data_IF_013746300023
#
_entry.id   IF_013746300023
#
_cell.length_a   1.000
_cell.length_b   1.000
_cell.length_c   1.000
_cell.angle_alpha   90.00
_cell.angle_beta   90.00
_cell.angle_gamma   90.00
#
_symmetry.space_group_name_H-M   'P 1'
#
loop_
_entity.id
_entity.type
_entity.pdbx_description
1 polymer ?
#
# COMPACT_ATOMS: atom_id res chain seq x y z
N UNK A 1 6.41 -4.81 -30.16
CA UNK A 1 5.97 -5.84 -31.37
C UNK A 1 4.86 -6.36 -31.11
N UNK A 2 3.60 -6.35 -31.94
CA UNK A 2 2.34 -6.96 -32.12
C UNK A 2 2.80 -8.15 -31.53
N UNK A 3 2.14 -9.19 -30.85
CA UNK A 3 2.35 -10.35 -30.55
C UNK A 3 1.37 -10.93 -31.22
N UNK A 4 1.91 -11.36 -32.56
CA UNK A 4 1.24 -12.14 -33.54
C UNK A 4 0.98 -13.14 -32.43
N UNK A 5 -0.51 -13.89 -33.65
CA UNK A 5 -0.69 -15.37 -32.87
C UNK A 5 0.56 -16.55 -33.10
N UNK A 6 1.51 -16.35 -33.93
CA UNK A 6 2.71 -17.07 -33.90
C UNK A 6 3.29 -17.28 -32.84
N UNK A 7 3.11 -16.39 -31.93
CA UNK A 7 4.13 -16.62 -30.49
C UNK A 7 3.35 -16.96 -29.43
N UNK A 8 2.16 -17.46 -29.48
CA UNK A 8 1.37 -18.23 -28.96
C UNK A 8 1.30 -19.99 -29.31
N UNK A 9 1.75 -19.75 -30.55
CA UNK A 9 1.37 -20.82 -31.44
C UNK A 9 2.11 -22.04 -30.86
N UNK A 10 1.92 -23.09 -30.75
CA UNK A 10 2.70 -23.85 -29.92
C UNK A 10 2.08 -24.80 -28.70
N UNK A 11 2.79 -24.70 -27.58
CA UNK A 11 2.93 -25.62 -26.34
C UNK A 11 1.84 -24.75 -25.29
N UNK A 12 1.09 -23.58 -25.51
CA UNK A 12 0.18 -22.94 -24.75
C UNK A 12 -0.91 -22.66 -25.56
N UNK A 13 -1.35 -22.53 -26.87
CA UNK A 13 -2.11 -22.58 -27.59
C UNK A 13 -3.63 -23.65 -27.13
N UNK A 14 -3.47 -24.78 -26.38
CA UNK A 14 -4.42 -25.25 -25.67
C UNK A 14 -4.60 -24.37 -24.35
N UNK A 15 -4.15 -23.34 -23.78
CA UNK A 15 -4.55 -22.37 -22.25
C UNK A 15 -5.44 -21.38 -24.01
N UNK A 16 -4.88 -21.00 -24.98
CA UNK A 16 -5.65 -20.29 -25.32
C UNK A 16 -6.86 -20.04 -25.82
N UNK A 17 -7.29 -21.82 -26.16
CA UNK A 17 -8.32 -22.17 -26.58
C UNK A 17 -9.04 -22.44 -25.71
N UNK A 18 -8.81 -22.56 -24.44
CA UNK A 18 -9.47 -23.00 -23.55
C UNK A 18 -10.84 -22.07 -22.89
N UNK A 19 -12.11 -22.48 -22.68
CA UNK A 19 -13.07 -22.07 -22.36
C UNK A 19 -13.06 -21.22 -21.01
N UNK A 20 -13.70 -20.07 -21.14
CA UNK A 20 -13.79 -19.31 -20.19
C UNK A 20 -13.20 -17.54 -20.44
N UNK A 21 -13.07 -16.48 -19.42
CA UNK A 21 -12.79 -14.83 -19.41
C UNK A 21 -11.21 -14.88 -19.71
N UNK A 22 -10.77 -14.35 -20.94
CA UNK A 22 -9.25 -14.54 -20.77
C UNK A 22 -8.97 -13.14 -20.84
N UNK A 23 -8.18 -12.46 -20.04
CA UNK A 23 -7.52 -11.08 -19.89
C UNK A 23 -5.97 -11.14 -20.91
N UNK A 24 -6.16 -10.29 -21.21
CA UNK A 24 -4.46 -9.84 -22.33
C UNK A 24 -3.85 -8.67 -21.70
N UNK A 25 -2.59 -8.50 -20.93
CA UNK A 25 -2.04 -7.42 -20.88
C UNK A 25 -1.11 -6.69 -21.61
N UNK A 26 -1.88 -5.71 -22.74
CA UNK A 26 -1.05 -5.06 -23.76
C UNK A 26 -2.37 -4.78 -24.62
N UNK A 27 -2.60 -3.63 -25.58
CA UNK A 27 -3.66 -3.25 -26.63
C UNK A 27 -3.53 -4.23 -27.76
N UNK A 28 -2.82 -5.43 -28.01
CA UNK A 28 -3.41 -6.22 -29.12
C UNK A 28 -3.31 -7.85 -29.02
N UNK A 29 -4.56 -7.89 -28.46
CA UNK A 29 -4.49 -9.80 -27.99
C UNK A 29 -4.61 -10.19 -28.97
N UNK A 30 -4.00 -11.37 -29.03
CA UNK A 30 -4.14 -12.22 -30.39
C UNK A 30 -4.93 -13.38 -30.69
N UNK A 31 -6.06 -13.27 -29.46
CA UNK A 31 -7.32 -14.13 -29.63
C UNK A 31 -8.45 -13.38 -29.01
N UNK A 32 -9.38 -13.71 -29.22
CA UNK A 32 -10.51 -13.27 -28.50
C UNK A 32 -10.88 -12.75 -26.94
N UNK A 33 -9.33 -12.25 -26.62
CA UNK A 33 -8.94 -11.93 -25.13
C UNK A 33 -9.54 -10.55 -24.90
N UNK A 34 -9.88 -10.48 -23.47
CA UNK A 34 -10.06 -8.75 -23.52
C UNK A 34 -8.46 -7.83 -22.64
N UNK A 35 -8.05 -7.14 -23.91
CA UNK A 35 -7.22 -6.20 -23.63
C UNK A 35 -6.93 -5.57 -22.58
N UNK A 36 -5.74 -5.14 -21.83
CA UNK A 36 -6.10 -4.44 -20.35
C UNK A 36 -4.85 -3.57 -20.67
N UNK A 37 -4.28 -2.31 -20.99
CA UNK A 37 -2.83 -1.48 -21.26
C UNK A 37 -2.91 -1.15 -20.22
N UNK A 38 -2.29 -1.73 -19.40
CA UNK A 38 -1.92 -1.01 -17.75
C UNK A 38 -0.62 -0.07 -17.58
N UNK A 39 0.21 -0.43 -18.50
CA UNK A 39 0.92 0.52 -18.65
C UNK A 39 0.67 2.19 -18.73
N UNK A 40 -0.70 2.40 -18.98
CA UNK A 40 -0.95 3.56 -19.11
C UNK A 40 -1.83 4.65 -17.99
N UNK A 41 -1.94 3.07 -17.00
CA UNK A 41 -3.08 3.40 -15.99
C UNK A 41 -2.35 3.90 -14.86
N UNK A 42 -2.69 4.33 -13.91
CA UNK A 42 -2.65 4.83 -12.94
C UNK A 42 -2.36 3.59 -11.89
N UNK A 43 -1.11 3.44 -10.87
CA UNK A 43 -0.51 2.15 -10.49
C UNK A 43 -0.44 1.45 -11.19
N UNK A 44 -0.77 0.85 -12.44
CA UNK A 44 -0.66 -0.06 -13.37
C UNK A 44 -1.84 -0.93 -12.90
N UNK A 45 -2.97 -0.53 -12.48
CA UNK A 45 -4.40 -0.83 -11.89
C UNK A 45 -5.44 -0.72 -13.13
N UNK A 46 -5.95 -2.03 -13.35
CA UNK A 46 -7.13 -2.05 -14.24
C UNK A 46 -8.05 -1.38 -13.10
N UNK A 47 -9.37 -1.09 -13.99
CA UNK A 47 -10.30 -0.77 -13.12
C UNK A 47 -11.27 -1.69 -12.48
N UNK A 48 -11.93 -1.40 -11.23
CA UNK A 48 -12.61 -2.46 -10.81
C UNK A 48 -13.15 -3.53 -11.18
N UNK A 49 -14.40 -3.66 -12.27
CA UNK A 49 -15.05 -3.91 -13.15
C UNK A 49 -14.14 -5.60 -12.78
N UNK A 50 -12.77 -5.38 -13.50
CA UNK A 50 -12.18 -6.40 -13.71
C UNK A 50 -11.88 -7.04 -12.93
N UNK A 51 -11.59 -6.85 -11.47
CA UNK A 51 -11.03 -7.27 -10.56
C UNK A 51 -11.51 -8.89 -10.72
N UNK A 52 -11.29 -10.37 -10.33
CA UNK A 52 -11.61 -11.65 -9.85
C UNK A 52 -12.71 -11.46 -10.89
N UNK A 53 -12.06 -11.76 -12.17
CA UNK A 53 -12.73 -12.23 -13.31
C UNK A 53 -12.46 -12.93 -14.44
N UNK A 54 -11.13 -13.35 -14.34
CA UNK A 54 -11.01 -13.91 -15.36
C UNK A 54 -10.37 -15.37 -14.92
N UNK A 55 -10.28 -16.30 -16.08
CA UNK A 55 -9.96 -17.66 -15.46
C UNK A 55 -8.21 -17.45 -15.93
N UNK A 56 -8.24 -17.24 -17.11
CA UNK A 56 -6.37 -17.02 -17.44
C UNK A 56 -6.05 -15.56 -17.78
N UNK A 57 -5.45 -14.64 -17.16
CA UNK A 57 -4.70 -13.45 -17.60
C UNK A 57 -3.01 -13.96 -17.59
N UNK A 58 -3.09 -13.22 -19.01
CA UNK A 58 -1.41 -13.43 -20.23
C UNK A 58 -1.06 -12.10 -19.92
N UNK A 59 0.52 -11.74 -19.01
CA UNK A 59 1.75 -11.08 -19.52
C UNK A 59 2.69 -11.68 -20.19
N UNK A 60 2.20 -10.96 -21.35
CA UNK A 60 3.07 -11.89 -23.30
C UNK A 60 3.33 -10.91 -23.72
N UNK A 61 2.58 -9.71 -24.40
CA UNK A 61 2.71 -8.55 -25.04
C UNK A 61 4.04 -7.86 -24.86
N UNK A 62 3.13 -6.99 -23.76
CA UNK A 62 3.74 -6.43 -22.69
C UNK A 62 4.78 -7.18 -21.80
N UNK A 63 5.71 -8.22 -22.31
CA UNK A 63 6.46 -8.75 -21.20
C UNK A 63 6.98 -7.83 -20.04
N UNK A 64 7.51 -8.74 -19.12
CA UNK A 64 8.43 -7.60 -17.79
C UNK A 64 8.82 -7.13 -18.54
N UNK A 65 9.70 -7.46 -19.39
CA UNK A 65 10.48 -6.19 -19.89
C UNK A 65 9.99 -5.10 -20.29
N UNK A 66 10.93 -3.53 -20.53
CA UNK A 66 10.71 -2.65 -20.06
C UNK A 66 10.04 -1.86 -19.30
N UNK A 67 9.67 -2.83 -18.15
CA UNK A 67 9.14 -2.24 -16.59
C UNK A 67 10.44 -1.05 -16.13
N UNK A 68 10.05 -0.12 -15.82
CA UNK A 68 11.12 0.68 -14.48
C UNK A 68 11.31 0.00 -13.24
N UNK A 69 11.97 0.36 -13.12
CA UNK A 69 12.41 -0.33 -11.60
C UNK A 69 11.02 0.15 -10.47
N UNK A 70 10.56 -1.05 -9.86
CA UNK A 70 9.56 -0.72 -8.99
C UNK A 70 8.64 -1.07 -9.61
N UNK A 71 8.00 -0.97 -10.63
CA UNK A 71 6.61 -0.68 -11.06
C UNK A 71 6.25 -2.50 -11.24
N UNK A 72 7.33 -3.68 -11.17
CA UNK A 72 7.21 -5.41 -11.60
C UNK A 72 6.14 -5.50 -9.96
N UNK A 73 6.62 -5.39 -9.30
CA UNK A 73 5.77 -5.14 -8.04
C UNK A 73 3.83 -5.24 -8.00
N UNK A 74 4.14 -3.66 -8.57
CA UNK A 74 2.65 -3.19 -8.98
C UNK A 74 1.68 -4.29 -9.79
N UNK A 75 2.62 -4.26 -10.86
CA UNK A 75 2.01 -5.41 -11.99
C UNK A 75 1.40 -6.65 -11.96
N UNK A 76 2.81 -7.32 -10.90
CA UNK A 76 2.42 -8.79 -10.94
C UNK A 76 1.21 -8.99 -9.46
N UNK A 77 0.85 -7.93 -8.80
CA UNK A 77 0.21 -7.62 -8.00
C UNK A 77 -1.56 -7.72 -8.59
N UNK A 78 -1.25 -6.69 -9.41
CA UNK A 78 -2.45 -6.76 -10.07
C UNK A 78 -3.08 -8.08 -10.97
N UNK A 79 -1.61 -8.46 -11.59
CA UNK A 79 -1.92 -9.79 -12.15
C UNK A 79 -2.94 -10.72 -11.57
N UNK A 80 -2.68 -10.50 -10.14
CA UNK A 80 -2.89 -11.92 -9.56
C UNK A 80 -4.45 -11.35 -8.86
N UNK A 81 -5.16 -10.07 -8.64
CA UNK A 81 -6.13 -9.77 -8.71
C UNK A 81 -6.85 -10.09 -10.05
N UNK A 82 -6.80 -9.69 -11.02
CA UNK A 82 -7.19 -10.07 -11.64
C UNK A 82 -8.20 -11.47 -11.92
N UNK A 83 -7.22 -12.17 -11.42
CA UNK A 83 -7.64 -13.73 -11.34
C UNK A 83 -8.71 -14.06 -10.26
N UNK A 84 -9.95 -14.92 -11.15
CA UNK A 84 -10.81 -15.15 -10.25
C UNK A 84 -10.40 -16.31 -8.89
N UNK A 85 -11.44 -16.77 -8.16
CA UNK A 85 -11.10 -18.13 -7.25
C UNK A 85 -10.21 -18.85 -7.59
N UNK A 86 -9.98 -19.53 -8.54
CA UNK A 86 -9.20 -19.97 -9.12
C UNK A 86 -8.90 -19.88 -10.84
N UNK A 87 -7.67 -19.97 -11.10
CA UNK A 87 -7.27 -19.39 -12.61
C UNK A 87 -5.89 -19.88 -12.71
N UNK A 88 -5.39 -19.35 -14.02
CA UNK A 88 -3.94 -19.16 -14.29
C UNK A 88 -3.20 -17.67 -14.88
N UNK A 89 -2.16 -17.86 -14.30
CA UNK A 89 -1.39 -16.44 -14.79
C UNK A 89 -0.38 -17.30 -15.70
N UNK A 90 0.11 -16.65 -16.59
CA UNK A 90 0.66 -16.96 -18.01
C UNK A 90 1.78 -15.79 -17.92
N UNK A 91 2.87 -15.99 -17.42
CA UNK A 91 3.71 -15.11 -17.73
C UNK A 91 5.08 -15.18 -19.01
N UNK A 92 5.65 -14.55 -19.64
CA UNK A 92 6.73 -13.80 -20.05
C UNK A 92 7.66 -13.17 -19.29
N UNK A 93 9.03 -13.44 -19.46
CA UNK A 93 10.15 -12.84 -19.17
C UNK A 93 11.51 -13.29 -19.96
N UNK A 94 11.74 -11.58 -20.62
CA UNK A 94 12.80 -12.26 -21.22
C UNK A 94 14.32 -12.21 -20.39
N UNK A 95 14.81 -13.05 -20.83
CA UNK A 95 16.06 -13.11 -20.26
C UNK A 95 17.74 -12.09 -19.97
N UNK A 96 17.08 -10.88 -20.37
CA UNK A 96 18.09 -10.07 -20.60
C UNK A 96 17.48 -8.94 -19.41
N UNK A 97 16.87 -8.95 -18.89
CA UNK A 97 15.74 -8.06 -17.49
C UNK A 97 17.63 -7.84 -16.48
N UNK A 98 18.12 -6.92 -16.61
CA UNK A 98 18.70 -7.00 -14.94
C UNK A 98 18.63 -7.00 -13.79
N UNK A 99 17.25 -6.22 -13.89
CA UNK A 99 16.21 -5.71 -12.35
C UNK A 99 15.42 -6.33 -12.07
N UNK A 100 14.80 -7.85 -12.58
CA UNK A 100 14.21 -8.50 -12.47
C UNK A 100 14.01 -9.99 -13.02
N UNK A 101 13.90 -11.03 -12.32
CA UNK A 101 14.24 -12.23 -13.08
C UNK A 101 13.14 -13.28 -11.95
N UNK A 102 12.99 -14.53 -12.65
CA UNK A 102 12.51 -15.47 -12.43
C UNK A 102 12.19 -15.81 -10.97
N UNK A 103 13.61 -15.69 -10.21
CA UNK A 103 13.51 -15.71 -8.82
C UNK A 103 12.73 -14.72 -8.11
N UNK A 104 12.53 -13.10 -8.54
CA UNK A 104 11.91 -12.15 -7.81
C UNK A 104 10.09 -12.70 -8.30
N UNK A 105 10.15 -13.23 -9.87
CA UNK A 105 8.80 -13.36 -9.65
C UNK A 105 7.94 -14.71 -8.95
N UNK A 106 9.19 -15.65 -8.83
CA UNK A 106 8.79 -16.72 -7.83
C UNK A 106 8.46 -16.08 -6.24
N UNK A 107 9.35 -14.91 -5.90
CA UNK A 107 9.21 -14.41 -4.80
C UNK A 107 7.94 -13.94 -4.09
N UNK A 108 7.38 -13.34 -5.38
CA UNK A 108 6.28 -12.22 -5.11
C UNK A 108 5.11 -12.95 -5.48
N UNK A 109 4.93 -14.26 -5.85
CA UNK A 109 3.81 -14.55 -5.97
C UNK A 109 3.59 -15.70 -4.90
N UNK A 110 5.07 -16.54 -4.61
CA UNK A 110 4.89 -17.83 -3.10
C UNK A 110 4.98 -17.50 -2.32
N UNK A 111 4.92 -15.89 -1.84
CA UNK A 111 5.07 -15.19 -0.38
C UNK A 111 3.70 -15.20 0.13
N UNK A 112 2.73 -14.66 -1.14
CA UNK A 112 1.41 -14.19 -0.64
C UNK A 112 1.19 -14.83 0.29
N UNK A 113 0.05 -14.75 1.10
CA UNK A 113 -0.54 -15.04 2.39
C UNK A 113 -1.95 -15.20 1.96
N UNK A 114 -2.65 -14.75 1.16
CA UNK A 114 -3.77 -14.68 0.09
C UNK A 114 -4.20 -15.52 -0.79
N UNK A 115 -3.26 -15.91 -1.34
CA UNK A 115 -3.01 -16.67 -2.92
C UNK A 115 -2.30 -17.55 -2.72
N UNK A 116 -2.78 -19.10 -2.84
CA UNK A 116 -1.21 -20.00 -3.21
C UNK A 116 -1.23 -20.43 -4.83
N UNK A 117 -0.12 -20.44 -4.77
CA UNK A 117 0.39 -20.20 -6.39
C UNK A 117 1.83 -21.94 -6.39
N UNK A 118 1.23 -22.49 -7.49
CA UNK A 118 1.87 -23.86 -7.75
C UNK A 118 2.37 -23.01 -9.72
N UNK A 119 3.57 -23.62 -9.62
CA UNK A 119 3.93 -24.31 -11.03
C UNK A 119 3.52 -24.72 -11.84
N UNK A 120 2.37 -25.00 -13.10
CA UNK A 120 2.03 -25.91 -13.39
C UNK A 120 3.20 -26.03 -15.17
N UNK A 121 3.38 -25.21 -15.62
CA UNK A 121 4.43 -25.37 -16.85
C UNK A 121 5.48 -24.20 -16.62
N UNK A 122 6.73 -24.84 -16.98
CA UNK A 122 8.03 -23.47 -17.63
C UNK A 122 8.80 -24.40 -18.65
N UNK A 123 9.04 -23.64 -19.13
CA UNK A 123 9.62 -23.38 -20.53
C UNK A 123 10.85 -22.24 -20.34
N UNK A 124 11.61 -22.99 -21.15
CA UNK A 124 12.95 -22.29 -21.07
C UNK A 124 13.81 -22.41 -22.63
N UNK A 125 13.09 -21.25 -23.59
CA UNK A 125 13.65 -21.26 -25.03
C UNK A 125 14.62 -19.67 -24.86
N UNK A 126 13.92 -18.61 -25.93
CA UNK A 126 14.61 -17.54 -26.29
C UNK A 126 14.28 -16.73 -25.20
N UNK A 127 13.22 -17.00 -24.54
CA UNK A 127 12.22 -16.58 -23.45
C UNK A 127 12.01 -17.79 -22.31
N UNK A 128 11.92 -17.16 -21.02
CA UNK A 128 11.87 -17.92 -19.91
C UNK A 128 9.58 -17.41 -20.03
N UNK A 129 9.08 -18.93 -20.09
CA UNK A 129 7.45 -18.30 -19.91
C UNK A 129 6.96 -19.56 -18.62
N UNK A 130 6.49 -19.21 -18.00
CA UNK A 130 5.90 -19.93 -16.96
C UNK A 130 4.36 -19.39 -16.69
N UNK A 131 3.40 -21.22 -17.02
CA UNK A 131 2.34 -20.95 -16.08
C UNK A 131 1.83 -20.89 -14.60
N UNK A 132 1.45 -20.32 -13.92
CA UNK A 132 1.34 -20.74 -12.40
C UNK A 132 -0.42 -20.96 -12.46
N UNK A 133 -0.58 -22.14 -11.71
CA UNK A 133 -2.17 -22.35 -11.09
C UNK A 133 -1.98 -21.42 -9.97
N UNK A 134 -3.53 -20.68 -9.41
CA UNK A 134 -3.79 -19.54 -9.05
C UNK A 134 -4.70 -19.85 -7.97
N UNK A 135 -4.61 -19.93 -6.81
CA UNK A 135 -6.02 -20.11 -6.00
C UNK A 135 -6.15 -18.91 -4.91
N UNK A 136 -6.83 -18.33 -5.05
CA UNK A 136 -7.56 -17.04 -3.82
C UNK A 136 -8.05 -17.40 -2.67
N UNK A 137 -7.94 -16.96 -2.10
CA UNK A 137 -8.70 -17.33 -0.42
C UNK A 137 -9.45 -15.51 -0.23
N UNK A 138 -10.89 -15.83 0.61
CA UNK A 138 -11.52 -14.48 0.93
C UNK A 138 -12.19 -13.78 0.12
N UNK A 139 -12.58 -14.10 -1.20
CA UNK A 139 -12.45 -13.58 -2.29
C UNK A 139 -13.85 -12.07 -1.95
N UNK A 140 -14.85 -12.80 -1.10
CA UNK A 140 -15.97 -12.26 -0.72
C UNK A 140 -15.55 -10.91 0.13
N UNK A 141 -14.41 -10.97 1.28
CA UNK A 141 -14.52 -10.04 1.82
C UNK A 141 -13.78 -9.08 0.46
N UNK A 142 -12.70 -9.69 0.06
CA UNK A 142 -12.02 -8.85 -0.66
C UNK A 142 -12.92 -7.68 -1.40
N UNK A 143 -13.94 -8.39 -1.88
CA UNK A 143 -15.09 -7.56 -2.31
C UNK A 143 -16.08 -6.75 -1.61
N UNK A 144 -16.35 -6.42 -0.53
CA UNK A 144 -16.60 -5.72 0.46
C UNK A 144 -16.41 -4.76 0.84
N UNK A 145 -17.61 -3.98 0.42
CA UNK A 145 -17.73 -2.51 0.49
C UNK A 145 -18.03 -2.00 1.91
N UNK A 146 -18.02 -2.77 2.84
CA UNK A 146 -17.89 -2.31 4.52
C UNK A 146 -16.56 -2.10 5.25
N UNK A 147 -16.65 -1.07 5.93
CA UNK A 147 -15.50 0.26 6.69
C UNK A 147 -15.47 -0.24 8.26
N UNK A 148 -14.35 -0.63 8.68
CA UNK A 148 -14.09 0.12 9.97
C UNK A 148 -13.46 1.43 9.93
N UNK A 149 -13.63 2.60 10.57
CA UNK A 149 -13.52 3.92 10.47
C UNK A 149 -13.21 4.06 11.86
N UNK A 150 -11.42 3.98 12.12
CA UNK A 150 -10.98 3.97 13.08
C UNK A 150 -9.65 5.63 13.46
N UNK A 151 -10.66 6.26 14.39
CA UNK A 151 -9.40 7.27 14.71
C UNK A 151 -8.64 7.60 16.05
N UNK A 152 -7.69 7.65 16.17
CA UNK A 152 -6.88 7.50 17.29
C UNK A 152 -6.58 9.14 18.28
N UNK A 153 -6.80 9.06 19.14
CA UNK A 153 -6.83 10.68 19.87
C UNK A 153 -6.80 10.34 21.35
N UNK A 154 -6.27 11.61 21.72
CA UNK A 154 -5.99 11.99 23.61
C UNK A 154 -6.66 12.92 24.09
N UNK A 155 -7.84 12.73 23.26
CA UNK A 155 -9.11 13.41 23.65
C UNK A 155 -8.98 14.68 24.01
N UNK A 156 -7.75 15.61 23.82
CA UNK A 156 -7.64 16.83 23.60
C UNK A 156 -8.19 17.68 22.07
N UNK A 157 -8.53 16.87 21.53
CA UNK A 157 -9.05 17.79 19.89
C UNK A 157 -10.28 16.68 20.22
N UNK A 158 -11.22 16.98 20.58
CA UNK A 158 -12.72 16.41 20.20
C UNK A 158 -13.32 17.32 19.25
N UNK A 159 -12.88 18.72 18.76
CA UNK A 159 -13.56 18.82 17.45
C UNK A 159 -13.25 18.08 16.48
N UNK A 160 -11.84 18.12 16.31
CA UNK A 160 -11.25 17.36 15.33
C UNK A 160 -11.85 16.14 14.76
N UNK A 161 -11.86 15.27 15.72
CA UNK A 161 -12.40 13.71 15.96
C UNK A 161 -14.04 14.07 15.80
N UNK A 162 -14.61 14.88 15.79
CA UNK A 162 -16.44 15.10 15.46
C UNK A 162 -15.87 15.14 13.68
N UNK A 163 -14.99 16.35 13.63
CA UNK A 163 -15.72 16.49 12.69
C UNK A 163 -14.91 14.96 11.54
N UNK A 164 -14.09 14.19 11.43
CA UNK A 164 -13.89 13.12 11.35
C UNK A 164 -14.97 12.06 11.52
N UNK A 165 -15.93 11.84 12.66
CA UNK A 165 -16.84 11.43 12.51
C UNK A 165 -18.20 11.69 11.89
N UNK A 166 -18.47 12.96 11.60
CA UNK A 166 -18.92 13.75 10.65
C UNK A 166 -18.92 13.42 9.59
N UNK A 167 -17.81 13.69 8.83
CA UNK A 167 -17.42 13.15 7.77
C UNK A 167 -17.78 11.99 7.08
N UNK A 168 -17.64 10.83 8.02
CA UNK A 168 -18.23 9.53 7.81
C UNK A 168 -19.48 9.10 7.04
N UNK A 169 -20.01 10.02 8.67
CA UNK A 169 -22.06 10.07 8.68
C UNK A 169 -22.28 11.05 7.42
N UNK A 170 -21.92 11.80 7.07
CA UNK A 170 -22.37 12.41 5.47
C UNK A 170 -22.43 12.15 4.46
N UNK A 171 -21.56 10.75 4.51
CA UNK A 171 -21.53 9.59 2.79
C UNK A 171 -21.72 8.69 3.49
N UNK A 172 -22.44 7.86 4.69
CA UNK A 172 -23.40 7.25 5.26
C UNK A 172 -23.85 7.00 5.49
N UNK A 173 -25.23 7.56 5.71
CA UNK A 173 -26.37 8.17 6.44
C UNK A 173 -26.86 6.87 6.47
N UNK A 174 -27.08 5.30 6.45
CA UNK A 174 -27.84 4.37 6.59
C UNK A 174 -26.75 3.57 8.10
N UNK A 175 -25.55 4.35 8.37
CA UNK A 175 -24.66 3.63 9.26
C UNK A 175 -24.61 2.40 9.02
N UNK A 176 -24.14 2.21 7.58
CA UNK A 176 -23.79 0.60 7.68
C UNK A 176 -21.74 0.62 7.68
N UNK A 177 -21.04 1.56 7.62
CA UNK A 177 -19.58 1.52 8.62
C UNK A 177 -19.60 2.01 9.90
N UNK A 178 -18.56 0.78 10.46
CA UNK A 178 -18.57 1.20 11.78
C UNK A 178 -17.54 2.02 12.18
N UNK A 179 -17.62 3.46 13.28
CA UNK A 179 -17.19 3.88 13.50
C UNK A 179 -16.36 3.86 15.22
N UNK A 180 -14.78 3.65 14.82
CA UNK A 180 -14.21 3.62 16.33
C UNK A 180 -13.55 4.82 17.00
N UNK A 181 -13.77 5.04 17.58
CA UNK A 181 -12.59 5.84 18.88
C UNK A 181 -11.31 5.31 19.63
N UNK A 182 -10.31 5.45 19.37
CA UNK A 182 -9.35 5.03 20.00
C UNK A 182 -8.80 6.26 20.96
N UNK A 183 -9.40 6.72 22.12
CA UNK A 183 -9.34 7.04 22.77
C UNK A 183 -10.13 7.91 24.04
N UNK A 184 -10.14 8.44 24.47
CA UNK A 184 -11.51 8.87 26.13
C UNK A 184 -12.95 9.14 25.25
N UNK A 185 -13.57 8.62 25.57
CA UNK A 185 -15.10 8.87 25.29
C UNK A 185 -15.59 10.36 25.21
N UNK A 186 -16.14 11.19 24.49
CA UNK A 186 -16.49 12.28 25.05
C UNK A 186 -18.52 12.40 24.19
N UNK A 187 -19.01 13.59 25.13
CA UNK A 187 -20.49 13.18 24.32
C UNK A 187 -20.60 13.82 23.13
N UNK A 188 -19.86 14.90 22.69
CA UNK A 188 -19.70 15.12 21.29
C UNK A 188 -19.83 13.92 20.04
N UNK A 189 -19.41 12.76 20.68
CA UNK A 189 -19.42 11.83 19.40
C UNK A 189 -20.65 10.88 19.33
N UNK A 190 -21.78 10.76 20.53
CA UNK A 190 -22.88 10.33 20.48
C UNK A 190 -23.55 10.36 19.38
N UNK A 191 -23.50 11.41 18.86
CA UNK A 191 -24.76 11.49 17.61
C UNK A 191 -24.01 11.07 16.35
N UNK A 192 -23.12 10.38 16.42
CA UNK A 192 -22.62 10.21 15.52
C UNK A 192 -22.02 8.08 15.08
N UNK A 193 -23.13 7.65 16.32
CA UNK A 193 -23.38 6.29 16.44
C UNK A 193 -21.31 5.33 16.49
N UNK A 194 -20.79 5.89 17.21
CA UNK A 194 -19.36 5.28 17.72
C UNK A 194 -18.98 4.66 19.07
N UNK A 195 -18.14 3.76 19.36
CA UNK A 195 -17.69 2.91 19.67
C UNK A 195 -16.41 3.42 20.16
N UNK A 196 -16.09 3.69 21.43
CA UNK A 196 -14.91 4.51 22.08
C UNK A 196 -14.24 2.76 23.05
N UNK A 197 -13.09 3.68 22.58
CA UNK A 197 -11.99 2.22 23.33
C UNK A 197 -10.82 2.91 24.09
N UNK A 198 -10.82 3.16 25.37
CA UNK A 198 -9.32 3.62 25.77
C UNK A 198 -8.99 2.79 26.94
N UNK A 199 -7.88 1.94 26.69
CA UNK A 199 -7.21 0.81 27.21
C UNK A 199 -6.13 1.71 27.60
N UNK A 200 -6.00 2.09 28.25
CA UNK A 200 -4.63 3.03 28.66
C UNK A 200 -3.16 2.87 28.19
N UNK A 201 -2.96 3.16 27.39
CA UNK A 201 -1.58 2.88 27.10
C UNK A 201 -0.71 3.96 27.14
N UNK A 202 0.68 3.62 27.28
CA UNK A 202 1.45 4.28 28.14
C UNK A 202 2.10 5.20 27.09
N UNK A 203 1.56 6.53 27.39
CA UNK A 203 1.95 8.04 26.64
C UNK A 203 3.23 8.14 26.57
N UNK A 204 4.29 7.73 27.77
CA UNK A 204 5.44 8.13 28.01
C UNK A 204 6.24 7.34 26.23
N UNK A 205 5.53 6.30 26.26
CA UNK A 205 6.31 5.40 25.24
C UNK A 205 5.77 5.51 23.80
N UNK A 206 4.42 6.15 23.66
CA UNK A 206 3.73 6.61 22.45
C UNK A 206 3.27 5.41 22.06
N UNK A 207 3.06 4.24 22.02
CA UNK A 207 2.52 2.66 21.41
C UNK A 207 1.54 2.65 20.64
N UNK A 208 1.94 3.29 19.25
CA UNK A 208 1.38 3.56 18.09
C UNK A 208 1.31 2.09 17.23
N UNK A 209 1.86 1.22 17.26
CA UNK A 209 2.28 0.05 16.66
C UNK A 209 1.39 -0.94 17.40
N UNK A 210 1.35 -0.86 18.40
CA UNK A 210 0.72 -1.84 19.85
C UNK A 210 -1.44 -1.27 19.43
N UNK A 211 -1.44 0.26 19.36
CA UNK A 211 -2.82 0.86 19.14
C UNK A 211 -3.54 0.21 17.77
N UNK A 212 -2.78 0.54 16.86
CA UNK A 212 -3.18 0.12 15.45
C UNK A 212 -3.41 -1.20 15.45
N UNK A 213 -2.49 -1.91 15.90
CA UNK A 213 -2.44 -3.52 16.41
C UNK A 213 -4.15 -3.56 16.82
N UNK A 214 -4.26 -3.59 17.91
CA UNK A 214 -5.52 -3.40 18.79
C UNK A 214 -6.62 -3.01 18.01
N UNK A 215 -6.39 -1.94 17.09
CA UNK A 215 -7.73 -1.55 16.29
C UNK A 215 -7.96 -2.80 15.20
N UNK A 216 -6.86 -3.08 14.70
CA UNK A 216 -7.30 -4.30 13.72
C UNK A 216 -8.18 -5.12 14.23
N UNK A 217 -7.50 -5.90 15.24
CA UNK A 217 -7.85 -6.92 16.29
C UNK A 217 -9.53 -6.86 16.32
N UNK A 218 -10.02 -5.33 16.60
CA UNK A 218 -11.32 -5.02 17.20
C UNK A 218 -12.25 -4.91 15.88
N UNK A 219 -11.32 -4.34 14.71
CA UNK A 219 -12.34 -4.28 13.20
C UNK A 219 -13.07 -5.48 12.93
N UNK A 220 -14.78 -4.77 12.91
CA UNK A 220 -15.21 -5.95 12.32
C UNK A 220 -15.44 -5.98 10.93
N UNK A 221 -15.15 -5.24 10.02
CA UNK A 221 -15.32 -5.16 8.28
C UNK A 221 -13.87 -5.76 7.72
N UNK A 222 -14.29 -5.73 6.54
CA UNK A 222 -13.24 -6.53 5.92
C UNK A 222 -12.42 -5.08 5.38
N UNK A 223 -12.63 -4.01 5.10
CA UNK A 223 -11.66 -2.74 5.17
C UNK A 223 -11.50 -1.48 6.18
N UNK A 224 -10.56 -1.67 6.88
CA UNK A 224 -10.22 -0.84 7.83
C UNK A 224 -9.49 0.82 7.50
N UNK A 225 -9.56 1.72 7.58
CA UNK A 225 -9.26 3.01 7.70
C UNK A 225 -9.15 3.12 9.10
N UNK A 226 -7.53 3.60 9.33
CA UNK A 226 -6.91 4.04 10.84
C UNK A 226 -6.29 5.86 10.00
N UNK A 227 -7.05 6.37 11.18
CA UNK A 227 -6.68 7.91 11.11
C UNK A 227 -5.91 8.75 12.93
N UNK A 228 -4.93 9.48 12.36
CA UNK A 228 -5.20 9.94 13.84
C UNK A 228 -6.07 11.24 13.69
N UNK A 229 -6.00 11.75 14.70
CA UNK A 229 -6.95 13.03 15.08
C UNK A 229 -7.21 14.36 14.61
N UNK A 230 -6.38 14.47 12.99
CA UNK A 230 -6.46 15.21 12.35
C UNK A 230 -6.77 15.40 11.14
N UNK A 231 -7.79 14.16 11.02
CA UNK A 231 -8.18 14.08 9.46
C UNK A 231 -9.66 14.33 9.49
N UNK A 232 -10.13 14.52 8.45
CA UNK A 232 -11.47 14.55 7.24
C UNK A 232 -11.83 13.98 5.82
N UNK A 233 -12.32 13.24 6.22
CA UNK A 233 -12.72 12.57 5.25
C UNK A 233 -13.45 13.91 3.51
N UNK A 234 -12.69 13.55 3.12
CA UNK A 234 -13.35 14.61 1.40
C UNK A 234 -14.42 13.94 0.99
N UNK A 235 -15.61 14.56 0.51
CA UNK A 235 -16.77 14.24 -0.14
C UNK A 235 -16.20 13.05 -0.98
N UNK A 236 -16.88 11.94 -1.53
CA UNK A 236 -16.97 10.86 -2.52
C UNK A 236 -15.83 9.86 -1.81
N UNK A 237 -15.04 9.80 -0.82
CA UNK A 237 -14.22 9.61 -0.13
C UNK A 237 -14.71 7.52 -0.67
N UNK A 238 -15.86 7.46 -0.30
CA UNK A 238 -16.20 5.66 0.03
C UNK A 238 -16.68 5.37 -1.88
N UNK A 239 -17.33 6.40 -2.77
CA UNK A 239 -17.05 6.31 -4.02
C UNK A 239 -16.15 6.24 -4.85
N UNK A 240 -14.66 6.57 -4.51
CA UNK A 240 -13.41 6.75 -4.94
C UNK A 240 -13.21 5.46 -4.44
N UNK A 241 -13.20 4.30 -3.54
CA UNK A 241 -12.80 3.17 -3.42
C UNK A 241 -13.22 2.43 -4.03
N UNK A 242 -14.99 2.48 -4.02
CA UNK A 242 -16.01 1.79 -5.43
C UNK A 242 -15.23 1.78 -6.41
N UNK A 243 -15.03 2.77 -7.24
CA UNK A 243 -14.08 3.47 -8.28
C UNK A 243 -12.74 2.57 -8.42
N UNK A 244 -11.87 2.49 -7.26
CA UNK A 244 -10.13 1.96 -6.99
C UNK A 244 -10.48 0.70 -6.96
N UNK A 245 -11.50 0.07 -6.94
CA UNK A 245 -11.68 -1.47 -6.24
C UNK A 245 -11.51 -1.91 -4.80
N UNK A 246 -12.53 -2.64 -4.05
CA UNK A 246 -11.99 -3.29 -2.97
C UNK A 246 -10.89 -4.39 -2.60
N UNK A 247 -10.64 -4.81 -3.91
CA UNK A 247 -9.37 -5.80 -3.70
C UNK A 247 -7.97 -4.99 -3.52
N UNK A 248 -7.79 -5.04 -2.56
CA UNK A 248 -6.29 -3.92 -2.10
C UNK A 248 -5.86 -4.70 -0.79
N UNK A 249 -4.95 -4.25 -0.32
CA UNK A 249 -4.25 -4.55 1.01
C UNK A 249 -3.87 -3.55 1.34
N UNK A 250 -2.60 -2.80 1.04
CA UNK A 250 -2.46 -1.44 1.67
C UNK A 250 -2.21 -0.05 0.64
N UNK A 251 -3.09 0.47 1.17
CA UNK A 251 -3.26 2.01 0.73
C UNK A 251 -3.46 3.16 1.25
N UNK A 252 -3.38 4.16 0.43
CA UNK A 252 -3.32 5.76 1.06
C UNK A 252 -4.32 6.68 -0.05
N UNK A 253 -4.32 7.64 0.61
CA UNK A 253 -5.34 8.40 -0.42
C UNK A 253 -4.56 9.80 -0.83
N UNK A 254 -4.66 10.51 -1.65
CA UNK A 254 -4.31 11.90 -1.65
C UNK A 254 -4.70 12.63 -0.45
N UNK A 255 -3.34 13.65 0.46
CA UNK A 255 -3.92 13.93 1.44
C UNK A 255 -3.49 15.58 1.62
N UNK A 256 -3.84 16.49 1.79
CA UNK A 256 -4.24 17.72 1.97
C UNK A 256 -4.17 18.80 3.19
N UNK A 257 -3.62 19.74 2.99
CA UNK A 257 -3.59 20.77 3.93
C UNK A 257 -4.89 21.42 4.23
N UNK A 258 -5.64 22.19 4.72
CA UNK A 258 -7.01 22.94 4.58
C UNK A 258 -6.89 23.95 3.86
N UNK A 259 -5.51 24.23 3.59
CA UNK A 259 -5.32 25.30 2.58
C UNK A 259 -5.08 25.03 0.97
N UNK A 260 -4.86 23.84 0.85
CA UNK A 260 -5.46 23.05 -0.06
C UNK A 260 -4.09 22.42 -0.84
N UNK A 261 -2.63 22.78 -0.16
CA UNK A 261 -1.32 22.32 -0.11
C UNK A 261 -1.44 20.98 0.17
N UNK A 262 -0.54 20.03 -1.10
CA UNK A 262 -0.33 18.71 -0.98
C UNK A 262 0.41 18.09 0.58
N UNK A 263 -0.10 16.71 1.09
CA UNK A 263 0.20 16.77 1.93
C UNK A 263 0.86 15.43 1.83
N UNK A 264 2.41 14.45 2.25
CA UNK A 264 3.28 14.04 1.79
C UNK A 264 2.47 12.29 2.15
N UNK A 265 1.64 11.88 1.64
CA UNK A 265 1.05 10.98 2.37
C UNK A 265 1.65 9.17 1.76
N UNK A 266 2.26 9.42 0.63
CA UNK A 266 3.05 8.26 -0.21
C UNK A 266 4.35 8.79 -0.33
N UNK A 267 5.89 8.02 0.29
CA UNK A 267 6.87 8.04 0.59
C UNK A 267 7.64 7.33 0.57
N UNK A 268 8.98 7.89 0.43
CA UNK A 268 10.08 6.95 0.24
C UNK A 268 11.38 7.13 1.09
N UNK A 269 11.66 5.95 2.04
CA UNK A 269 13.17 6.29 2.77
C UNK A 269 14.11 6.19 1.63
N UNK A 270 14.99 7.23 2.00
CA UNK A 270 16.45 7.63 1.13
C UNK A 270 17.02 6.18 2.40
N UNK A 271 18.02 5.87 1.33
CA UNK A 271 19.28 5.05 1.69
C UNK A 271 18.50 3.14 1.75
N UNK A 272 19.40 2.97 2.98
CA UNK A 272 19.21 1.40 3.28
C UNK A 272 17.59 0.86 3.43
N UNK A 273 16.78 0.20 2.99
CA UNK A 273 15.56 -0.45 3.78
C UNK A 273 16.01 -0.79 5.56
N UNK A 274 15.20 0.19 5.84
CA UNK A 274 14.92 0.11 7.43
C UNK A 274 16.04 0.60 8.29
N UNK A 275 17.13 1.26 7.14
CA UNK A 275 18.19 2.64 7.58
C UNK A 275 17.73 3.64 8.05
N UNK A 276 18.12 4.25 8.98
CA UNK A 276 17.80 5.98 9.31
C UNK A 276 18.22 6.91 7.72
N UNK A 277 17.21 7.37 7.49
CA UNK A 277 17.20 7.99 6.26
C UNK A 277 16.39 9.31 6.37
N UNK A 278 16.30 9.81 5.13
CA UNK A 278 15.50 10.84 5.56
C UNK A 278 14.78 10.25 4.49
N UNK A 279 12.85 10.96 4.49
CA UNK A 279 11.67 10.64 3.73
C UNK A 279 12.04 11.59 2.54
N UNK A 280 11.43 11.21 1.55
CA UNK A 280 11.07 11.26 0.24
C UNK A 280 9.98 11.68 0.14
N UNK A 281 8.81 12.65 -0.45
CA UNK A 281 7.79 12.67 -1.00
C UNK A 281 7.54 12.41 -2.55
N UNK A 282 7.02 10.88 -2.19
CA UNK A 282 6.49 10.27 -3.82
C UNK A 282 5.37 11.14 -4.39
N UNK A 283 5.41 11.38 -5.66
CA UNK A 283 4.10 12.01 -6.52
C UNK A 283 3.67 10.73 -8.11
N UNK A 284 5.22 10.17 -8.50
CA UNK A 284 4.93 9.75 -9.20
C UNK A 284 4.27 7.70 -8.58
N UNK A 285 2.57 7.59 -8.47
CA UNK A 285 2.33 6.20 -8.34
C UNK A 285 2.39 5.52 -8.97
N UNK A 286 3.22 5.50 -10.19
CA UNK A 286 3.26 3.81 -10.96
C UNK A 286 4.61 3.13 -11.00
N UNK A 287 5.27 3.84 -9.73
CA UNK A 287 6.50 3.18 -9.52
C UNK A 287 6.84 3.38 -8.03
N UNK A 288 7.17 1.89 -7.39
CA UNK A 288 8.07 1.95 -6.16
C UNK A 288 9.11 2.13 -5.87
N UNK A 289 9.40 2.67 -5.03
CA UNK A 289 11.24 2.93 -4.49
C UNK A 289 11.42 1.86 -3.61
N UNK A 290 12.59 1.28 -3.50
CA UNK A 290 13.22 0.45 -2.36
C UNK A 290 12.36 0.63 -1.22
N UNK A 291 12.26 1.36 -0.98
CA UNK A 291 11.95 1.80 0.56
C UNK A 291 10.83 2.83 0.55
N UNK A 292 9.91 2.54 -0.28
CA UNK A 292 9.04 3.48 -0.72
C UNK A 292 7.50 2.35 0.44
N UNK A 293 6.87 3.42 1.57
CA UNK A 293 5.59 3.45 2.21
C UNK A 293 4.88 4.14 2.39
N UNK A 294 3.47 4.13 3.27
CA UNK A 294 2.33 4.96 3.35
C UNK A 294 2.80 5.99 4.58
N UNK A 295 2.57 6.89 4.87
CA UNK A 295 2.57 7.81 6.34
C UNK A 295 1.46 7.54 6.78
N UNK A 296 2.19 6.89 8.18
CA UNK A 296 1.34 6.12 9.19
C UNK A 296 0.01 7.32 9.75
N UNK A 297 -0.35 8.70 9.34
CA UNK A 297 -1.32 9.69 9.58
C UNK A 297 -2.71 8.91 9.52
N UNK A 298 -2.65 8.25 7.94
CA UNK A 298 -4.44 7.70 7.34
C UNK A 298 -3.63 6.47 6.26
N UNK A 299 -3.74 5.88 7.23
CA UNK A 299 -3.66 4.58 6.87
C UNK A 299 -4.79 3.86 6.72
N UNK A 300 -4.98 3.24 5.16
CA UNK A 300 -6.21 2.19 4.68
C UNK A 300 -5.26 0.74 4.19
N UNK A 301 -5.89 -0.49 5.17
CA UNK A 301 -5.44 -1.72 4.63
C UNK A 301 -6.88 -2.66 4.74
N UNK A 302 -6.77 -3.74 4.40
CA UNK A 302 -7.62 -5.02 4.67
C UNK A 302 -7.29 -5.89 5.65
N UNK A 303 -8.34 -5.94 6.52
CA UNK A 303 -8.51 -5.85 8.12
C UNK A 303 -7.80 -7.35 8.56
N UNK A 304 -7.86 -8.43 7.70
CA UNK A 304 -6.92 -9.63 7.45
C UNK A 304 -6.34 -9.42 7.55
N UNK A 305 -5.25 -8.94 6.50
CA UNK A 305 -4.05 -8.63 6.03
C UNK A 305 -3.41 -7.88 7.25
N UNK A 306 -3.90 -6.78 7.43
CA UNK A 306 -3.33 -6.48 8.70
C UNK A 306 -3.27 -6.80 10.06
N UNK A 307 -4.23 -7.72 10.12
CA UNK A 307 -3.95 -9.18 11.51
C UNK A 307 -3.16 -10.27 10.98
N UNK A 308 -2.95 -9.96 10.44
CA UNK A 308 -1.99 -11.51 9.85
C UNK A 308 -0.67 -11.01 9.89
N UNK A 309 0.04 -9.60 9.12
CA UNK A 309 1.25 -9.36 9.18
C UNK A 309 1.72 -8.12 10.43
N UNK A 310 0.70 -7.78 11.00
CA UNK A 310 0.76 -6.59 12.13
C UNK A 310 1.71 -5.81 11.64
N UNK A 311 1.89 -4.26 12.77
CA UNK A 311 2.47 -3.67 13.08
C UNK A 311 3.80 -4.53 13.88
N UNK A 312 5.07 -4.03 13.79
CA UNK A 312 5.44 -4.89 14.94
C UNK A 312 5.80 -4.13 16.45
N UNK A 313 4.87 -4.33 17.39
CA UNK A 313 4.94 -4.26 18.66
C UNK A 313 6.39 -3.32 19.46
N UNK A 314 7.34 -3.54 18.80
CA UNK A 314 8.57 -2.63 19.76
C UNK A 314 8.54 -1.59 19.10
N UNK A 315 7.98 -1.21 17.84
CA UNK A 315 8.24 0.33 17.22
C UNK A 315 7.15 1.32 17.99
N UNK A 316 7.99 2.23 18.53
CA UNK A 316 6.72 3.47 18.38
C UNK A 316 7.23 4.28 17.81
N UNK A 317 5.98 5.17 18.10
CA UNK A 317 5.84 6.29 17.15
C UNK A 317 7.38 7.40 16.98
N UNK A 318 7.30 7.48 15.86
CA UNK A 318 8.49 8.06 15.13
C UNK A 318 9.86 7.15 15.01
N UNK A 319 8.95 6.05 15.23
CA UNK A 319 10.39 4.90 15.21
C UNK A 319 10.45 3.63 13.76
N UNK A 320 10.16 4.41 12.62
CA UNK A 320 10.10 3.94 11.25
C UNK A 320 8.68 2.95 11.00
N UNK A 321 7.88 2.42 12.27
CA UNK A 321 7.20 1.46 11.92
C UNK A 321 6.46 1.85 11.03
N UNK A 322 5.83 2.76 10.10
CA UNK A 322 5.14 2.81 8.85
C UNK A 322 6.44 2.12 7.75
N UNK A 323 7.54 2.19 7.83
CA UNK A 323 8.22 2.10 6.88
C UNK A 323 8.58 0.12 6.94
N UNK A 324 8.64 -0.32 8.04
CA UNK A 324 9.42 -1.47 8.57
C UNK A 324 7.61 -2.49 8.41
N UNK A 325 6.57 -2.19 8.36
CA UNK A 325 5.56 -2.31 7.95
C UNK A 325 5.35 -2.32 6.67
N UNK A 326 5.69 -1.43 5.63
CA UNK A 326 5.24 -1.80 4.55
C UNK A 326 6.46 -2.46 3.48
N UNK A 327 7.64 -2.67 3.92
CA UNK A 327 8.55 -3.91 4.12
C UNK A 327 7.86 -5.18 4.32
N UNK A 328 7.39 -5.63 5.43
CA UNK A 328 6.47 -6.86 5.68
C UNK A 328 5.85 -6.76 4.67
N UNK A 329 4.45 -6.26 4.11
CA UNK A 329 3.80 -6.13 2.92
C UNK A 329 4.47 -6.45 1.73
N UNK A 330 5.53 -5.73 1.33
CA UNK A 330 5.92 -6.05 0.02
C UNK A 330 7.07 -7.42 -0.07
N UNK A 331 7.43 -7.91 1.16
CA UNK A 331 8.12 -9.31 1.38
C UNK A 331 6.73 -10.32 1.13
N UNK A 332 6.18 -10.26 1.28
CA UNK A 332 4.36 -10.68 1.09
C UNK A 332 4.33 -10.77 -0.36
N UNK A 333 4.93 -9.76 -1.30
CA UNK A 333 4.13 -9.42 -2.66
C UNK A 333 2.30 -8.49 -2.70
N UNK A 334 2.67 -8.02 -1.57
CA UNK A 334 1.47 -6.91 -1.07
C UNK A 334 2.18 -5.28 -1.50
N UNK A 335 2.04 -4.82 -2.29
CA UNK A 335 2.96 -3.81 -2.40
C UNK A 335 1.82 -2.23 -2.19
N UNK A 336 2.50 -1.70 -1.32
CA UNK A 336 1.52 -0.23 -1.20
C UNK A 336 0.64 0.85 -2.00
N UNK A 337 -0.37 1.25 -2.04
CA UNK A 337 -0.65 1.46 -3.36
C UNK A 337 -1.41 3.04 -3.21
N UNK A 338 -1.62 4.10 -3.95
CA UNK A 338 -2.41 5.22 -3.16
C UNK A 338 -3.70 5.04 -4.66
N UNK A 339 -5.13 5.42 -3.47
CA UNK A 339 -5.95 5.54 -4.45
C UNK A 339 -6.35 6.91 -5.05
N UNK A 340 -6.35 7.22 -5.90
CA UNK A 340 -6.54 8.68 -6.57
C UNK A 340 -7.55 8.84 -6.64
N UNK A 341 -8.95 8.65 -6.64
CA UNK A 341 -10.27 8.43 -6.80
C UNK A 341 -10.91 9.08 -5.29
N UNK A 342 -9.85 8.61 -4.26
CA UNK A 342 -10.61 9.07 -2.62
C UNK A 342 -9.74 10.17 -2.03
N UNK A 343 -9.74 11.35 -1.23
CA UNK A 343 -9.18 12.02 -0.84
C UNK A 343 -9.36 12.56 0.96
N UNK A 344 -8.23 12.78 1.54
CA UNK A 344 -8.45 13.35 3.03
C UNK A 344 -8.05 14.87 3.06
N UNK A 345 -8.43 15.89 4.06
CA UNK A 345 -7.80 17.22 4.26
C UNK A 345 -7.46 17.00 5.89
N UNK A 346 -6.15 17.07 6.58
CA UNK A 346 -5.76 17.49 7.35
C UNK A 346 -6.17 18.98 8.25
N UNK A 347 -6.50 18.59 9.54
CA UNK A 347 -6.97 19.76 10.59
C UNK A 347 -6.02 20.27 11.41
N UNK A 348 -5.87 21.38 11.82
CA UNK A 348 -4.80 22.13 12.86
C UNK A 348 -3.36 21.74 12.64
N UNK A 349 -3.43 21.49 11.50
CA UNK A 349 -1.75 21.42 11.29
C UNK A 349 -1.63 22.41 9.33
N UNK A 350 -0.12 22.73 9.14
CA UNK A 350 0.02 23.69 8.21
C UNK A 350 1.15 23.07 7.63
N UNK A 351 1.76 22.89 6.28
CA UNK A 351 3.02 22.87 5.74
C UNK A 351 4.34 22.34 6.74
N UNK A 352 4.22 23.42 7.52
CA UNK A 352 5.56 23.13 8.54
C UNK A 352 5.35 21.59 8.73
N UNK A 353 4.52 21.31 9.08
CA UNK A 353 4.14 19.71 10.29
C UNK A 353 5.13 18.70 9.15
N UNK A 354 5.00 18.68 7.64
CA UNK A 354 5.76 17.73 6.82
C UNK A 354 6.96 18.40 6.32
N UNK A 355 7.59 19.74 6.71
CA UNK A 355 8.59 20.33 6.01
C UNK A 355 10.04 19.10 6.33
N UNK A 356 10.16 18.72 7.03
CA UNK A 356 11.35 17.22 6.77
C UNK A 356 11.07 16.26 5.51
N UNK A 357 10.10 16.08 4.92
CA UNK A 357 10.29 15.60 4.02
C UNK A 357 10.82 16.22 2.44
N UNK A 358 11.88 15.67 1.63
CA UNK A 358 12.29 15.98 0.57
C UNK A 358 11.49 15.90 -0.44
N UNK A 359 11.45 16.92 -1.19
CA UNK A 359 10.51 16.57 -2.71
C UNK A 359 11.46 15.61 -3.43
N UNK A 360 11.00 14.89 -4.15
CA UNK A 360 11.30 13.85 -5.19
C UNK A 360 11.83 14.54 -6.33
N UNK A 361 11.45 15.47 -6.71
CA UNK A 361 12.44 16.18 -8.06
C UNK A 361 13.93 16.58 -7.19
N UNK A 362 14.37 16.91 -5.96
CA UNK A 362 14.96 17.01 -5.33
C UNK A 362 16.05 15.89 -5.62
N UNK A 363 15.51 14.66 -4.91
CA UNK A 363 16.61 13.80 -3.99
C UNK A 363 16.62 12.83 -5.74
N UNK A 364 16.39 13.22 -6.75
CA UNK A 364 17.17 12.50 -7.88
C UNK A 364 18.12 13.85 -8.26
N UNK A 365 18.62 14.77 -8.29
CA UNK A 365 19.73 15.35 -8.23
C UNK A 365 20.45 15.44 -8.07
N UNK A 366 20.52 14.55 -6.62
CA UNK A 366 21.81 14.06 -5.62
C UNK A 366 22.99 12.92 -6.40
N UNK A 367 21.96 12.06 -7.48
CA UNK A 367 22.86 11.12 -7.98
C UNK A 367 22.95 11.71 -9.37
N UNK A 368 24.17 12.57 -8.85
CA UNK A 368 25.14 13.18 -9.99
C UNK A 368 26.58 11.96 -9.76
N UNK A 369 26.96 11.49 -10.84
CA UNK A 369 28.13 10.15 -10.81
C UNK A 369 29.02 11.50 -10.59
N UNK A 370 29.24 11.21 -9.27
CA UNK A 370 30.57 12.09 -8.42
C UNK A 370 31.91 10.94 -9.46
N UNK A 371 32.90 11.47 -10.27
CA UNK A 371 34.04 10.69 -10.62
C UNK A 371 35.12 10.77 -9.52
N UNK A 372 35.21 9.80 -9.35
CA UNK A 372 35.56 9.09 -8.12
C UNK A 372 35.02 9.02 -7.04
N UNK A 373 34.54 7.46 -7.08
CA UNK A 373 34.13 6.44 -6.05
C UNK A 373 34.22 7.15 -4.90
N UNK A 374 33.98 8.02 -3.37
CA UNK A 374 33.79 7.51 -2.58
C UNK A 374 32.35 8.23 -2.08
N UNK A 375 31.73 6.77 -1.74
CA UNK A 375 30.75 7.34 -0.31
C UNK A 375 30.65 8.14 0.74
N UNK A 376 30.59 9.36 0.80
CA UNK A 376 30.44 9.90 1.86
C UNK A 376 29.20 10.02 2.31
N UNK A 377 29.15 9.20 3.70
CA UNK A 377 27.93 8.89 4.73
C UNK A 377 28.21 10.30 5.11
N UNK A 378 26.77 11.13 4.83
CA UNK A 378 26.93 12.33 5.67
C UNK A 378 25.46 11.84 7.13
N UNK A 379 26.09 11.82 8.08
CA UNK A 379 25.14 11.68 9.29
C UNK A 379 24.08 12.83 9.45
N UNK A 380 23.10 13.66 8.65
CA UNK A 380 22.65 14.37 9.63
C UNK A 380 21.23 13.88 10.13
N UNK A 381 21.26 13.06 11.27
CA UNK A 381 20.18 12.49 11.51
C UNK A 381 20.61 12.66 13.34
N UNK A 382 21.49 12.80 13.76
CA UNK A 382 21.71 12.64 15.61
C UNK A 382 20.56 13.74 15.95
N UNK A 383 20.72 15.02 15.47
CA UNK A 383 20.22 15.77 16.93
C UNK A 383 18.65 15.64 16.99
N UNK A 384 17.87 15.11 16.53
CA UNK A 384 16.50 14.96 16.94
C UNK A 384 16.22 13.58 17.99
N UNK A 385 17.39 12.64 18.03
CA UNK A 385 17.44 11.93 18.96
C UNK A 385 18.37 12.23 20.09
N UNK A 386 18.96 13.08 20.16
CA UNK A 386 19.75 13.76 21.06
C UNK A 386 18.65 14.83 21.78
N UNK A 387 17.84 15.47 21.44
CA UNK A 387 17.03 16.19 21.97
C UNK A 387 15.99 15.63 22.61
N UNK A 388 15.40 14.46 22.17
CA UNK A 388 14.32 13.57 23.11
C UNK A 388 15.67 12.48 24.12
N UNK A 389 16.29 12.29 24.06
CA UNK A 389 16.60 11.74 24.93
C UNK A 389 17.61 12.11 26.16
N UNK A 390 18.01 13.30 25.96
CA UNK A 390 18.69 14.30 26.99
C UNK A 390 18.07 14.33 28.35
N UNK A 391 16.68 14.80 28.60
CA UNK A 391 16.05 14.50 29.85
C UNK A 391 15.82 13.00 30.62
N UNK A 392 15.96 11.74 29.82
CA UNK A 392 16.71 10.43 30.09
C UNK A 392 18.32 10.23 30.69
N UNK A 393 19.00 10.81 29.94
CA UNK A 393 20.26 10.59 30.19
C UNK A 393 20.54 11.94 31.66
N UNK A 394 19.83 12.71 31.37
CA UNK A 394 19.63 13.89 32.69
C UNK A 394 19.22 12.94 34.54
N UNK A 395 17.88 12.20 34.00
CA UNK A 395 17.58 11.30 34.98
C UNK A 395 18.87 9.81 35.78
N UNK A 396 19.38 9.45 34.78
CA UNK A 396 20.55 8.54 34.81
C UNK A 396 21.64 9.01 35.09
N UNK A 397 22.02 10.14 35.37
CA UNK A 397 23.25 11.03 35.99
C UNK A 397 23.17 11.48 37.34
N UNK A 398 21.73 11.41 37.90
CA UNK A 398 21.09 12.11 38.99
C UNK A 398 20.81 10.80 39.96
N UNK A 399 21.13 9.64 39.48
CA UNK A 399 21.11 8.78 40.63
C UNK A 399 22.11 7.72 40.86
N UNK A 400 23.11 8.67 40.71
CA UNK A 400 24.70 7.85 40.83
C UNK A 400 25.69 9.10 41.64
N UNK A 401 24.77 9.47 42.62
CA UNK A 401 25.48 10.19 44.13
C UNK A 401 24.64 9.99 45.09
#
# INVERSE_FOLDING_TARGET
MAATPTAIAGELEHLARMPGRQAWIGEHPPYDFVGLPLRGATNLRAAAVHHGRYDVVWCYEDALAGLRPGQHELLIDELVRLIGERGRLVVRIDRSLPDFSIVGLKHLLGRRHDTRVVVEQETADDAFTVVFGVERSGMERQRSDAWTCAVQTRGTRVGQVVEFCRSVREQDPDHRHEILVWGPADPAYEPYDVTCHDPGYRDHLAEISRKKNDIAARARHANLLIVHDRYRLDPGFFVGFARFGHDFDLVTVPQRYVCGTHFPAYVAAQGTILGCGRSIDCRDYDTLRPGQYINGGLLVAKTETLRAIRLNDLLFWNQWEDVELAWEFRNRGLPPRVNCFSSATTLGIGPEHTRHFIPESTALRGIGVGAKGVVRTVFAGGRKIEQQLRPFFRRLAGRAR
#
